data_IF_576605324793
#
_entry.id   IF_576605324793
#
_cell.length_a   1.000
_cell.length_b   1.000
_cell.length_c   1.000
_cell.angle_alpha   90.00
_cell.angle_beta   90.00
_cell.angle_gamma   90.00
#
_symmetry.space_group_name_H-M   'P 1'
#
loop_
_entity.id
_entity.type
_entity.pdbx_description
1 polymer ?
#
# COMPACT_ATOMS: atom_id res chain seq x y z
N UNK A 1 -51.27 24.23 40.36
CA UNK A 1 -51.77 24.79 39.74
C UNK A 1 -51.82 23.37 38.74
N UNK A 2 -52.87 22.84 38.52
CA UNK A 2 -53.01 21.84 37.44
C UNK A 2 -52.44 21.36 36.48
N UNK A 3 -52.30 19.81 36.78
CA UNK A 3 -52.77 18.68 35.75
C UNK A 3 -52.04 18.15 33.86
N UNK A 4 -52.22 17.19 33.71
CA UNK A 4 -52.51 16.06 33.85
C UNK A 4 -51.18 14.69 33.33
N UNK A 5 -51.17 13.97 33.99
CA UNK A 5 -51.66 12.64 33.89
C UNK A 5 -51.25 11.47 32.93
N UNK A 6 -50.74 10.86 32.82
CA UNK A 6 -50.72 8.78 32.61
C UNK A 6 -51.18 8.38 31.21
N UNK A 7 -50.27 7.74 30.68
CA UNK A 7 -50.27 6.36 30.99
C UNK A 7 -51.21 5.47 29.54
N UNK A 8 -51.06 4.76 29.18
CA UNK A 8 -50.22 3.17 29.23
C UNK A 8 -50.23 1.91 27.88
N UNK A 9 -49.82 1.14 27.91
CA UNK A 9 -49.68 0.35 27.13
C UNK A 9 -50.81 -0.55 26.25
N UNK A 10 -50.56 -1.17 25.16
CA UNK A 10 -51.22 -1.81 24.13
C UNK A 10 -50.80 -2.99 23.23
N UNK A 11 -50.16 -3.46 23.71
CA UNK A 11 -49.37 -5.13 23.00
C UNK A 11 -50.97 -5.52 22.49
N UNK A 12 -51.16 -5.85 20.49
CA UNK A 12 -51.93 -6.69 19.92
C UNK A 12 -51.35 -7.83 19.01
N UNK A 13 -51.36 -8.70 19.05
CA UNK A 13 -50.87 -9.80 18.29
C UNK A 13 -52.11 -10.22 17.37
N UNK A 14 -52.15 -9.80 15.81
CA UNK A 14 -53.02 -10.80 15.19
C UNK A 14 -52.42 -11.66 13.88
N UNK A 15 -52.65 -12.44 13.67
CA UNK A 15 -51.91 -13.77 13.07
C UNK A 15 -52.95 -13.73 11.47
N UNK A 16 -51.85 -14.16 10.97
CA UNK A 16 -52.20 -14.86 9.38
C UNK A 16 -53.39 -14.22 8.23
N UNK A 17 -52.79 -14.55 6.93
CA UNK A 17 -53.08 -14.58 6.26
C UNK A 17 -51.75 -14.64 4.97
N UNK A 18 -52.03 -15.37 4.46
CA UNK A 18 -50.74 -16.00 3.09
C UNK A 18 -52.01 -15.91 2.20
N UNK A 19 -51.65 -15.30 0.63
CA UNK A 19 -51.16 -16.16 -0.56
C UNK A 19 -50.98 -15.48 -2.27
N UNK A 20 -49.85 -15.77 -2.11
CA UNK A 20 -49.40 -15.65 -4.02
C UNK A 20 -49.65 -14.74 -4.98
N UNK A 21 -48.68 -13.93 -5.35
CA UNK A 21 -47.85 -14.59 -7.25
C UNK A 21 -48.77 -13.96 -7.88
N UNK A 22 -47.67 -12.93 -8.60
CA UNK A 22 -47.75 -13.30 -10.14
C UNK A 22 -46.29 -12.24 -10.83
N UNK A 23 -45.21 -12.52 -11.30
CA UNK A 23 -44.48 -12.17 -12.02
C UNK A 23 -44.33 -10.99 -12.99
N UNK A 24 -43.83 -10.25 -13.19
CA UNK A 24 -42.61 -9.97 -14.71
C UNK A 24 -42.03 -8.86 -14.51
N UNK A 25 -40.37 -9.29 -14.85
CA UNK A 25 -39.79 -7.86 -15.74
C UNK A 25 -38.99 -6.61 -15.02
N UNK A 26 -37.61 -6.65 -14.85
CA UNK A 26 -36.97 -6.96 -15.86
C UNK A 26 -35.19 -7.02 -15.43
N UNK A 27 -34.19 -7.96 -15.76
CA UNK A 27 -32.63 -7.12 -15.62
C UNK A 27 -32.75 -6.37 -16.92
N UNK A 28 -32.31 -4.99 -16.67
CA UNK A 28 -31.77 -4.21 -17.43
C UNK A 28 -30.44 -3.96 -17.29
N UNK A 29 -29.57 -4.74 -18.06
CA UNK A 29 -28.22 -4.49 -18.34
C UNK A 29 -28.05 -3.31 -19.13
N UNK A 30 -27.65 -2.12 -18.43
CA UNK A 30 -26.68 -0.81 -19.10
C UNK A 30 -24.95 -1.50 -19.39
N UNK A 31 -25.01 -1.58 -20.18
CA UNK A 31 -23.41 -2.05 -20.88
C UNK A 31 -22.65 -0.38 -20.67
N UNK A 32 -21.67 -0.13 -19.58
CA UNK A 32 -21.04 0.63 -19.81
C UNK A 32 -19.18 -0.04 -19.78
N UNK A 33 -18.74 0.75 -20.72
CA UNK A 33 -17.58 -0.05 -21.00
C UNK A 33 -16.27 0.51 -20.26
N UNK A 34 -16.03 -0.07 -19.30
CA UNK A 34 -14.87 0.40 -18.09
C UNK A 34 -13.49 -0.23 -18.59
N UNK A 35 -13.33 0.39 -19.89
CA UNK A 35 -12.00 -0.16 -20.28
C UNK A 35 -11.27 1.40 -19.77
N UNK A 36 -10.61 0.45 -18.18
CA UNK A 36 -9.88 1.40 -17.70
C UNK A 36 -9.19 0.16 -16.68
N UNK A 37 -8.37 -0.67 -17.11
CA UNK A 37 -7.29 -1.51 -16.57
C UNK A 37 -6.53 -0.23 -14.94
N UNK A 38 -7.21 0.21 -14.63
CA UNK A 38 -6.19 0.49 -13.35
C UNK A 38 -5.44 -0.88 -12.27
N UNK A 39 -5.37 -1.07 -13.44
CA UNK A 39 -3.78 -2.28 -12.34
C UNK A 39 -3.01 -1.41 -11.22
N UNK A 40 -3.55 -0.33 -10.43
CA UNK A 40 -3.36 -0.36 -9.12
C UNK A 40 -4.29 -1.40 -8.20
N UNK A 41 -3.14 -2.72 -7.68
CA UNK A 41 -3.38 -3.38 -6.97
C UNK A 41 -4.02 -2.41 -5.84
N UNK A 42 -5.24 -2.62 -5.31
CA UNK A 42 -6.02 -1.98 -4.43
C UNK A 42 -4.81 -2.66 -3.13
N UNK A 43 -3.95 -1.73 -3.13
CA UNK A 43 -3.36 -1.71 -1.51
C UNK A 43 -4.35 -1.52 -0.29
N UNK A 44 -5.59 -1.98 -0.12
CA UNK A 44 -6.72 -2.26 0.71
C UNK A 44 -5.54 -2.42 2.02
N UNK A 45 -4.89 -0.99 2.80
CA UNK A 45 -4.22 -1.11 3.55
C UNK A 45 -4.15 -2.19 4.71
N UNK A 46 -3.10 -2.87 4.58
CA UNK A 46 -2.79 -3.82 5.21
C UNK A 46 -2.01 -3.65 6.65
N UNK A 47 -2.37 -2.97 7.66
CA UNK A 47 -2.09 -2.47 8.94
C UNK A 47 -0.40 -3.81 8.97
N UNK A 48 0.77 -3.37 9.19
CA UNK A 48 1.52 -3.83 10.10
C UNK A 48 0.65 -4.99 10.91
N UNK A 49 1.33 -6.25 10.85
CA UNK A 49 0.98 -7.44 11.50
C UNK A 49 1.74 -7.28 12.89
N UNK A 50 1.25 -8.22 13.84
CA UNK A 50 1.94 -8.25 15.50
C UNK A 50 3.17 -8.81 14.96
N UNK A 51 3.47 -9.74 14.08
CA UNK A 51 4.79 -10.65 13.98
C UNK A 51 5.40 -9.86 13.37
N UNK A 52 5.38 -8.57 12.34
CA UNK A 52 5.76 -7.49 11.56
C UNK A 52 6.61 -6.85 13.18
N UNK A 53 6.03 -6.30 13.68
CA UNK A 53 5.74 -5.49 15.19
C UNK A 53 7.09 -5.95 15.93
N UNK A 54 6.95 -7.45 15.82
CA UNK A 54 8.26 -7.96 16.68
C UNK A 54 9.82 -8.56 16.08
N UNK A 55 9.26 -8.26 14.37
CA UNK A 55 10.62 -8.56 13.90
C UNK A 55 11.68 -7.32 13.98
N UNK A 56 11.09 -5.91 13.70
CA UNK A 56 11.00 -4.50 13.91
C UNK A 56 11.35 -3.96 15.40
N UNK A 57 11.10 -4.90 16.03
CA UNK A 57 11.19 -4.18 17.35
C UNK A 57 12.80 -3.09 17.60
N UNK A 58 14.16 -3.69 17.13
CA UNK A 58 15.16 -3.06 17.44
C UNK A 58 15.08 -2.16 16.39
N UNK A 59 14.56 -2.13 15.67
CA UNK A 59 14.35 -0.87 14.41
C UNK A 59 13.64 0.36 14.75
N UNK A 60 12.76 0.34 15.47
CA UNK A 60 11.46 0.71 15.98
C UNK A 60 12.42 1.63 16.97
N UNK A 61 12.88 0.61 18.04
CA UNK A 61 13.76 0.93 19.36
C UNK A 61 15.01 2.08 18.92
N UNK A 62 15.80 1.79 17.74
CA UNK A 62 16.74 2.54 17.11
C UNK A 62 16.48 4.09 16.34
N UNK A 63 15.68 4.04 15.62
CA UNK A 63 14.82 4.69 14.81
C UNK A 63 14.11 6.23 16.05
N UNK A 64 13.46 5.41 17.23
CA UNK A 64 13.13 6.20 18.38
C UNK A 64 14.40 7.06 18.94
N UNK A 65 15.74 6.09 19.29
CA UNK A 65 16.16 6.66 20.28
C UNK A 65 17.51 7.76 19.60
N UNK A 66 17.48 7.43 18.22
CA UNK A 66 18.40 8.60 17.33
C UNK A 66 17.97 9.30 16.69
N UNK A 67 16.76 9.46 16.49
CA UNK A 67 16.00 10.67 15.78
C UNK A 67 15.98 11.64 16.69
N UNK A 68 16.18 13.24 15.62
CA UNK A 68 15.95 14.30 16.28
C UNK A 68 14.90 14.51 16.32
N UNK A 69 14.11 14.52 15.62
CA UNK A 69 12.42 14.65 15.42
C UNK A 69 11.35 14.42 16.59
N UNK A 70 11.22 15.20 17.84
CA UNK A 70 10.34 14.76 18.38
C UNK A 70 9.20 13.96 17.98
N UNK A 71 8.67 14.40 17.43
CA UNK A 71 6.88 13.74 16.39
C UNK A 71 7.38 12.30 16.05
N UNK A 72 8.95 11.76 15.65
CA UNK A 72 9.16 10.43 15.52
C UNK A 72 9.49 9.79 17.01
N UNK A 73 10.29 10.44 17.53
CA UNK A 73 10.61 9.77 19.17
C UNK A 73 8.68 9.32 19.57
N UNK A 74 7.98 10.00 19.51
CA UNK A 74 6.41 10.15 20.47
C UNK A 74 5.54 8.86 19.71
N UNK A 75 5.73 9.16 18.42
CA UNK A 75 4.63 8.14 18.12
C UNK A 75 5.27 6.52 18.07
N UNK A 76 6.88 6.48 18.51
CA UNK A 76 7.55 5.32 18.32
C UNK A 76 7.83 4.73 19.81
N UNK A 77 7.34 5.58 20.50
CA UNK A 77 7.23 5.55 21.98
C UNK A 77 7.26 4.33 23.06
N UNK A 78 5.49 4.00 22.18
CA UNK A 78 4.81 2.37 22.60
C UNK A 78 5.47 1.44 21.70
N UNK A 79 6.31 1.49 20.97
CA UNK A 79 6.95 0.64 19.82
C UNK A 79 6.21 0.10 18.75
N UNK A 80 4.53 0.80 18.54
CA UNK A 80 4.00 0.97 17.69
C UNK A 80 3.52 2.31 17.04
N UNK A 81 2.70 1.99 15.32
CA UNK A 81 2.73 3.25 14.60
C UNK A 81 1.00 2.91 14.74
N UNK A 82 0.08 3.73 14.97
CA UNK A 82 -1.59 3.93 15.00
C UNK A 82 -1.35 4.32 13.91
N UNK A 83 -2.87 4.18 13.18
CA UNK A 83 -3.17 4.78 12.76
C UNK A 83 -3.89 6.35 12.52
N UNK A 84 -3.78 6.74 13.94
CA UNK A 84 -4.10 7.98 14.12
C UNK A 84 -2.97 8.65 14.49
N UNK A 85 -1.41 8.04 14.33
CA UNK A 85 -0.45 8.75 14.45
C UNK A 85 -0.13 8.81 12.87
N UNK A 86 0.05 8.26 11.92
CA UNK A 86 -0.43 8.41 10.99
C UNK A 86 -1.05 9.61 10.23
N UNK A 87 -2.12 9.39 10.65
CA UNK A 87 -3.09 10.39 9.93
C UNK A 87 -2.41 11.80 10.53
N UNK A 88 -2.50 12.10 11.97
CA UNK A 88 -1.35 13.26 12.35
C UNK A 88 -0.47 13.68 11.93
N UNK A 89 0.74 12.80 11.66
CA UNK A 89 2.19 12.88 10.76
C UNK A 89 1.97 13.40 9.42
N UNK A 90 0.98 12.78 8.49
CA UNK A 90 0.24 13.46 7.28
C UNK A 90 -0.42 14.56 6.90
N UNK A 91 -0.98 15.03 8.18
CA UNK A 91 -1.53 16.35 8.49
C UNK A 91 -0.24 17.16 8.85
N UNK A 92 0.34 16.93 9.71
CA UNK A 92 1.59 17.80 9.37
C UNK A 92 2.64 18.41 8.68
N UNK A 93 2.89 16.92 7.81
CA UNK A 93 3.39 16.86 6.34
C UNK A 93 2.96 17.63 5.42
N UNK A 94 1.18 17.84 5.44
CA UNK A 94 0.17 18.81 4.43
C UNK A 94 0.66 20.13 5.09
N UNK A 95 0.57 20.69 5.98
CA UNK A 95 0.80 21.50 6.50
C UNK A 95 2.36 22.49 6.48
N UNK A 96 2.88 21.46 6.08
CA UNK A 96 4.56 21.85 6.13
C UNK A 96 4.80 21.89 4.34
N UNK A 97 4.15 21.41 2.97
CA UNK A 97 4.13 21.78 2.18
C UNK A 97 3.33 22.68 1.64
N UNK A 98 1.96 23.15 2.06
CA UNK A 98 1.09 24.16 2.14
C UNK A 98 2.12 25.23 2.19
N UNK A 99 3.26 25.65 3.40
CA UNK A 99 4.16 26.84 3.15
C UNK A 99 4.61 26.53 2.13
N UNK A 100 5.19 25.74 1.39
CA UNK A 100 5.89 25.80 -0.05
C UNK A 100 4.80 26.35 -1.27
N UNK A 101 3.72 26.52 -0.87
CA UNK A 101 2.78 26.89 -2.21
C UNK A 101 2.36 25.44 -2.75
N UNK A 102 2.79 24.72 -2.43
CA UNK A 102 2.87 23.17 -2.87
C UNK A 102 1.24 23.01 -2.23
N UNK A 103 0.10 22.45 -3.01
CA UNK A 103 -1.46 21.47 -2.09
C UNK A 103 -0.83 19.91 -2.58
N UNK A 104 -1.08 19.53 -1.48
CA UNK A 104 -1.23 18.20 -1.07
C UNK A 104 -2.15 17.90 -0.06
N UNK A 105 -3.00 16.46 -0.68
CA UNK A 105 -4.36 15.77 0.42
C UNK A 105 -3.80 14.58 0.50
N UNK A 106 -3.69 14.20 1.85
CA UNK A 106 -3.65 12.83 2.35
C UNK A 106 -4.84 11.95 2.19
N UNK A 107 -4.68 10.50 1.69
CA UNK A 107 -6.04 9.33 1.67
C UNK A 107 -5.85 9.45 2.52
N UNK A 108 -7.14 8.19 3.00
CA UNK A 108 -7.40 7.99 3.84
C UNK A 108 -6.88 7.06 4.90
N UNK A 109 -5.37 6.41 4.60
CA UNK A 109 -4.50 6.21 5.11
C UNK A 109 -3.16 6.91 5.91
N UNK A 110 -3.39 7.99 5.30
CA UNK A 110 -2.14 8.74 5.81
C UNK A 110 -1.00 8.29 5.06
N UNK A 111 -0.61 7.57 4.28
CA UNK A 111 0.62 6.49 3.82
C UNK A 111 0.86 7.47 2.72
N UNK A 112 -0.31 8.15 1.57
CA UNK A 112 -0.30 8.60 0.07
C UNK A 112 -0.61 10.05 0.14
N UNK A 113 -0.73 10.37 -0.90
CA UNK A 113 -1.65 11.51 -1.16
C UNK A 113 -1.91 12.04 -2.52
N UNK A 114 -2.80 12.45 -2.52
CA UNK A 114 -2.72 13.51 -4.05
C UNK A 114 -2.39 14.69 -4.33
N UNK A 115 -1.67 15.26 -4.88
CA UNK A 115 -0.70 16.38 -5.31
C UNK A 115 -1.95 17.33 -5.82
N UNK A 116 -1.84 18.98 -5.83
CA UNK A 116 -2.75 19.75 -6.48
C UNK A 116 -2.13 20.22 -8.02
N UNK A 117 -2.75 20.31 -8.77
CA UNK A 117 -1.71 20.81 -10.00
C UNK A 117 -1.28 19.58 -11.05
N UNK A 118 -1.94 18.55 -10.85
CA UNK A 118 -1.40 17.17 -11.35
C UNK A 118 0.60 16.98 -10.91
N UNK A 119 0.72 17.21 -9.60
CA UNK A 119 1.85 17.29 -9.27
C UNK A 119 2.78 18.20 -9.90
N UNK A 120 2.72 19.10 -10.96
CA UNK A 120 3.88 19.88 -11.88
C UNK A 120 4.26 21.27 -10.06
N UNK A 121 5.35 20.54 -9.88
CA UNK A 121 6.19 21.62 -8.63
C UNK A 121 7.51 22.03 -9.53
N UNK A 122 7.70 23.68 -9.53
CA UNK A 122 9.46 24.08 -9.76
C UNK A 122 10.68 23.16 -8.58
N UNK A 123 11.63 23.67 -8.99
CA UNK A 123 12.23 22.50 -8.70
C UNK A 123 12.51 23.15 -7.21
N UNK A 124 12.48 24.65 -6.57
CA UNK A 124 12.43 25.13 -5.23
C UNK A 124 11.36 24.32 -4.57
N UNK A 125 10.05 23.92 -5.05
CA UNK A 125 9.10 23.09 -4.46
C UNK A 125 9.53 21.89 -4.38
N UNK A 126 10.12 21.06 -5.11
CA UNK A 126 10.28 19.83 -5.03
C UNK A 126 11.17 19.46 -3.79
N UNK A 127 11.91 20.60 -3.82
CA UNK A 127 13.32 20.45 -2.27
C UNK A 127 12.39 20.37 -1.55
N UNK A 128 11.93 21.83 -0.97
CA UNK A 128 10.95 22.16 0.00
C UNK A 128 10.05 21.18 0.57
N UNK A 129 9.73 20.26 -0.56
CA UNK A 129 8.81 19.39 -0.30
C UNK A 129 9.10 17.89 -0.17
N UNK A 130 10.43 17.84 -0.54
CA UNK A 130 11.38 16.53 0.22
C UNK A 130 11.91 16.84 1.56
N UNK A 131 12.16 18.21 2.10
CA UNK A 131 12.66 18.77 3.45
C UNK A 131 11.32 18.72 4.18
N UNK A 132 10.46 19.05 3.86
CA UNK A 132 9.09 18.62 4.54
C UNK A 132 8.73 17.10 5.21
N UNK A 133 9.24 16.18 4.16
CA UNK A 133 9.41 14.76 4.02
C UNK A 133 9.82 14.55 5.64
N UNK A 134 11.46 15.16 5.36
CA UNK A 134 12.45 14.76 6.37
C UNK A 134 12.56 15.46 7.83
N UNK A 135 11.93 17.02 7.65
CA UNK A 135 11.50 17.64 8.61
C UNK A 135 10.44 17.68 9.70
N UNK A 136 8.99 17.10 9.27
CA UNK A 136 8.01 16.55 9.85
C UNK A 136 8.24 14.89 10.42
N UNK A 137 9.15 13.85 9.80
CA UNK A 137 9.35 12.86 10.10
C UNK A 137 8.15 11.95 9.23
N UNK A 138 7.77 12.12 8.33
CA UNK A 138 6.79 11.76 7.64
C UNK A 138 7.19 10.66 6.66
N UNK A 139 8.14 10.74 6.11
CA UNK A 139 9.51 9.92 6.10
C UNK A 139 9.74 8.89 6.92
N UNK A 140 10.20 9.38 7.43
CA UNK A 140 11.14 8.20 8.74
C UNK A 140 9.22 6.88 8.93
N UNK A 141 8.50 7.58 9.53
CA UNK A 141 7.11 6.95 10.41
C UNK A 141 6.94 5.88 8.61
N UNK A 142 6.13 6.64 7.76
CA UNK A 142 5.55 6.11 6.77
C UNK A 142 6.66 5.30 5.86
N UNK A 143 7.58 5.11 5.68
CA UNK A 143 9.10 4.42 5.27
C UNK A 143 9.01 3.40 6.16
N UNK A 144 9.05 3.26 7.46
CA UNK A 144 9.25 1.86 8.69
C UNK A 144 7.63 1.57 8.22
N UNK A 145 6.31 1.86 8.39
CA UNK A 145 5.42 1.68 8.47
C UNK A 145 4.86 0.42 6.71
N UNK A 146 5.41 1.01 6.05
CA UNK A 146 5.41 0.48 4.49
C UNK A 146 6.26 -0.54 4.55
N UNK A 147 7.56 -0.70 4.79
CA UNK A 147 8.22 -1.40 5.12
C UNK A 147 7.95 -3.17 6.35
N UNK A 148 6.91 -2.26 6.96
CA UNK A 148 6.56 -3.43 7.66
C UNK A 148 5.64 -4.00 7.07
N UNK A 149 4.88 -3.22 6.80
CA UNK A 149 3.92 -4.33 5.38
C UNK A 149 4.73 -5.14 4.44
N UNK A 150 5.05 -4.73 3.94
CA UNK A 150 6.13 -5.02 2.48
C UNK A 150 6.95 -6.56 2.97
N UNK A 151 7.54 -6.20 4.13
CA UNK A 151 8.82 -6.71 4.06
C UNK A 151 8.40 -7.46 5.75
N UNK A 152 7.45 -7.63 6.15
CA UNK A 152 7.56 -8.57 7.49
C UNK A 152 8.09 -9.31 8.30
N UNK A 153 8.80 -9.47 7.86
CA UNK A 153 9.99 -10.76 8.14
C UNK A 153 11.36 -10.27 8.31
N UNK A 154 11.32 -8.71 8.10
CA UNK A 154 12.80 -8.08 8.55
C UNK A 154 13.75 -8.32 7.61
N UNK A 155 13.71 -8.54 6.34
CA UNK A 155 14.83 -9.54 5.60
C UNK A 155 15.48 -8.58 5.04
N UNK A 156 16.65 -9.47 4.81
CA UNK A 156 17.67 -8.04 4.02
C UNK A 156 17.79 -8.46 2.37
N UNK A 157 18.23 -7.51 1.90
CA UNK A 157 17.70 -7.37 0.55
C UNK A 157 18.08 -8.68 -0.33
N UNK A 158 19.04 -9.35 0.55
CA UNK A 158 19.92 -10.97 -0.48
C UNK A 158 19.13 -11.36 -0.25
N UNK A 159 18.32 -11.66 0.86
CA UNK A 159 17.19 -12.81 1.68
C UNK A 159 16.41 -12.65 0.75
N UNK A 160 15.67 -11.37 0.33
CA UNK A 160 14.07 -10.97 -0.36
C UNK A 160 14.91 -11.15 -2.01
N UNK A 161 15.81 -11.09 -2.68
CA UNK A 161 16.34 -11.52 -3.52
C UNK A 161 16.39 -13.08 -3.70
N UNK A 162 16.69 -13.71 -2.88
CA UNK A 162 16.94 -15.32 -3.20
C UNK A 162 15.53 -15.48 -2.94
N UNK A 163 14.37 -15.32 -1.83
CA UNK A 163 13.34 -15.54 -2.10
C UNK A 163 12.33 -16.09 -3.06
N UNK A 164 12.60 -14.01 -4.18
CA UNK A 164 11.88 -14.21 -5.09
C UNK A 164 12.57 -14.78 -6.10
N UNK A 165 13.78 -15.17 -6.42
CA UNK A 165 14.45 -15.82 -7.27
C UNK A 165 13.94 -17.19 -7.28
N UNK A 166 14.15 -18.34 -5.96
CA UNK A 166 13.43 -19.49 -6.00
C UNK A 166 11.64 -19.61 -6.49
N UNK A 167 10.86 -18.77 -5.92
CA UNK A 167 9.89 -18.78 -6.65
C UNK A 167 9.75 -18.17 -8.19
N UNK A 168 10.48 -17.88 -8.89
CA UNK A 168 10.70 -17.71 -9.84
C UNK A 168 11.32 -19.00 -10.73
N UNK A 169 11.74 -19.27 -10.31
CA UNK A 169 12.32 -21.16 -10.65
C UNK A 169 11.32 -21.83 -10.20
N UNK A 170 10.28 -21.77 -9.28
CA UNK A 170 9.29 -23.19 -8.61
C UNK A 170 8.28 -22.71 -9.77
N UNK A 171 8.22 -21.26 -10.25
CA UNK A 171 7.15 -21.48 -11.26
C UNK A 171 7.64 -21.47 -13.02
N UNK A 172 8.91 -21.79 -13.34
CA UNK A 172 9.54 -21.54 -14.41
C UNK A 172 9.13 -20.38 -15.63
N UNK A 173 9.62 -19.55 -14.60
CA UNK A 173 10.04 -17.78 -14.82
C UNK A 173 10.87 -18.10 -15.33
N UNK A 174 11.98 -18.60 -14.82
CA UNK A 174 13.36 -18.19 -14.68
C UNK A 174 13.98 -19.44 -14.57
N UNK A 175 15.24 -19.80 -15.71
CA UNK A 175 16.19 -20.59 -15.61
C UNK A 175 16.83 -21.21 -14.13
N UNK A 176 16.86 -22.68 -14.36
CA UNK A 176 16.89 -23.20 -12.65
C UNK A 176 18.38 -22.75 -12.47
N UNK A 177 19.12 -22.95 -13.69
CA UNK A 177 20.98 -22.53 -12.82
C UNK A 177 21.16 -21.24 -12.86
N UNK A 178 20.03 -20.36 -12.79
CA UNK A 178 20.38 -18.78 -12.43
C UNK A 178 21.01 -18.59 -10.88
N UNK A 179 22.48 -18.08 -10.85
CA UNK A 179 22.63 -17.76 -9.57
C UNK A 179 22.01 -16.60 -9.05
N UNK A 180 22.41 -16.68 -7.62
CA UNK A 180 21.75 -15.53 -6.46
C UNK A 180 22.60 -13.95 -7.26
N UNK A 181 24.04 -14.23 -7.67
CA UNK A 181 24.52 -13.10 -8.35
C UNK A 181 24.09 -12.27 -9.76
N UNK A 182 23.46 -13.37 -10.30
CA UNK A 182 23.04 -13.11 -12.00
C UNK A 182 21.77 -12.64 -11.88
N UNK A 183 21.06 -13.22 -10.86
CA UNK A 183 19.90 -12.66 -9.79
C UNK A 183 19.56 -11.20 -9.81
N UNK A 184 20.85 -10.45 -8.78
CA UNK A 184 20.95 -9.51 -8.61
C UNK A 184 21.12 -8.40 -9.67
N UNK A 185 22.16 -9.04 -10.35
CA UNK A 185 22.61 -8.32 -11.28
C UNK A 185 21.67 -7.75 -12.65
N UNK A 186 20.80 -8.56 -12.55
CA UNK A 186 19.78 -8.70 -13.39
C UNK A 186 18.23 -7.56 -12.84
N UNK A 187 18.45 -7.42 -11.22
CA UNK A 187 17.42 -6.54 -10.42
C UNK A 187 17.49 -5.44 -10.24
N UNK A 188 19.07 -5.06 -9.78
CA UNK A 188 19.98 -3.94 -10.08
C UNK A 188 19.90 -3.18 -11.54
N UNK A 189 20.16 -3.89 -12.38
CA UNK A 189 19.75 -3.34 -13.62
C UNK A 189 21.15 -2.53 -14.07
N UNK A 190 22.38 -2.82 -13.59
CA UNK A 190 23.66 -1.99 -13.81
C UNK A 190 24.85 -3.22 -13.22
N UNK A 191 25.44 -4.06 -14.45
CA UNK A 191 26.77 -4.39 -14.47
C UNK A 191 27.17 -4.50 -16.57
N UNK A 192 28.21 -3.97 -16.28
CA UNK A 192 28.77 -4.10 -18.07
C UNK A 192 28.72 -5.99 -18.20
N UNK A 193 28.55 -6.52 -18.60
CA UNK A 193 28.57 -8.19 -18.47
C UNK A 193 27.24 -9.19 -18.20
N UNK A 194 26.54 -8.51 -17.54
CA UNK A 194 25.04 -9.26 -16.80
C UNK A 194 24.71 -10.05 -18.56
N UNK A 195 23.97 -10.88 -18.35
CA UNK A 195 23.09 -12.54 -19.01
C UNK A 195 22.10 -11.57 -19.65
N UNK A 196 21.19 -10.61 -19.21
CA UNK A 196 20.39 -9.68 -19.88
C UNK A 196 19.87 -9.02 -18.60
N UNK A 197 18.54 -8.01 -18.87
CA UNK A 197 17.89 -7.20 -17.64
C UNK A 197 16.76 -8.08 -17.30
N UNK A 198 16.19 -7.69 -15.92
CA UNK A 198 15.18 -7.86 -16.04
C UNK A 198 14.21 -7.80 -16.71
N UNK A 199 14.19 -7.13 -18.04
CA UNK A 199 13.04 -6.64 -19.32
C UNK A 199 13.41 -7.79 -19.85
N UNK A 200 14.79 -8.18 -20.25
CA UNK A 200 15.22 -9.02 -21.43
C UNK A 200 14.56 -9.94 -20.52
N UNK A 201 14.63 -11.06 -19.75
CA UNK A 201 14.01 -12.06 -18.57
C UNK A 201 12.79 -12.40 -18.78
N UNK A 202 12.64 -11.52 -17.91
CA UNK A 202 10.73 -11.20 -17.35
C UNK A 202 9.59 -10.30 -18.18
N UNK A 203 10.33 -9.29 -18.68
CA UNK A 203 9.45 -8.02 -19.33
C UNK A 203 8.91 -8.89 -20.54
N UNK A 204 9.16 -9.89 -21.27
CA UNK A 204 7.95 -10.26 -22.73
C UNK A 204 6.88 -11.41 -22.08
N UNK A 205 6.67 -11.49 -20.66
CA UNK A 205 5.23 -11.71 -20.11
C UNK A 205 4.24 -10.94 -19.42
N UNK A 206 5.53 -9.81 -19.49
CA UNK A 206 4.62 -8.54 -18.44
C UNK A 206 4.24 -7.54 -19.50
N UNK A 207 4.66 -7.37 -20.78
CA UNK A 207 4.25 -6.10 -21.48
C UNK A 207 3.18 -6.96 -22.84
N UNK A 208 1.87 -6.30 -22.95
CA UNK A 208 0.76 -7.27 -23.42
C UNK A 208 0.68 -6.95 -24.90
N UNK A 209 1.95 -6.48 -25.35
CA UNK A 209 2.07 -6.00 -26.90
C UNK A 209 3.01 -7.01 -27.43
N UNK A 210 3.63 -7.80 -26.45
CA UNK A 210 4.75 -8.87 -26.38
C UNK A 210 3.71 -10.23 -27.59
N UNK A 211 4.63 -10.80 -28.10
CA UNK A 211 3.89 -12.19 -28.81
C UNK A 211 3.91 -13.28 -27.41
N UNK A 212 5.29 -13.13 -26.38
CA UNK A 212 5.12 -13.92 -25.40
C UNK A 212 4.29 -13.68 -24.18
N UNK A 213 3.27 -12.32 -24.22
CA UNK A 213 2.51 -11.88 -23.20
C UNK A 213 1.92 -13.02 -22.79
N UNK A 214 1.99 -13.30 -21.14
CA UNK A 214 1.21 -14.07 -20.52
C UNK A 214 0.28 -13.88 -19.03
N UNK A 215 -0.79 -13.37 -18.71
CA UNK A 215 -1.44 -13.21 -17.81
C UNK A 215 -1.08 -13.69 -16.42
N UNK A 216 -1.41 -14.70 -16.69
CA UNK A 216 -0.52 -15.53 -15.59
C UNK A 216 0.55 -15.91 -15.11
N UNK A 217 1.39 -15.68 -16.12
CA UNK A 217 3.03 -15.68 -15.68
C UNK A 217 3.12 -14.31 -15.14
N UNK A 218 2.44 -12.91 -15.63
CA UNK A 218 2.79 -11.74 -15.32
C UNK A 218 2.43 -11.66 -13.65
N UNK A 219 0.92 -12.23 -13.41
CA UNK A 219 0.45 -12.62 -12.14
C UNK A 219 1.76 -13.41 -10.86
N UNK A 220 1.77 -14.16 -11.50
CA UNK A 220 3.08 -15.03 -10.65
C UNK A 220 4.53 -14.23 -10.93
N UNK A 221 4.80 -13.66 -11.52
CA UNK A 221 6.07 -12.45 -11.14
C UNK A 221 5.98 -11.57 -10.41
N UNK A 222 4.13 -11.03 -10.58
CA UNK A 222 4.17 -10.07 -9.60
C UNK A 222 4.24 -10.50 -7.96
N UNK A 223 3.80 -11.72 -7.91
CA UNK A 223 3.44 -12.52 -6.51
C UNK A 223 5.22 -12.86 -6.05
N UNK A 224 5.67 -13.28 -6.91
CA UNK A 224 7.65 -13.66 -6.35
C UNK A 224 7.96 -12.30 -5.78
N UNK A 225 7.93 -10.89 -6.41
CA UNK A 225 8.18 -9.80 -5.98
C UNK A 225 7.70 -9.42 -4.75
N UNK A 226 6.89 -9.93 -4.32
CA UNK A 226 6.15 -9.66 -2.99
C UNK A 226 5.88 -10.62 -1.70
N UNK A 227 7.24 -11.48 -2.40
CA UNK A 227 7.84 -12.80 -1.40
C UNK A 227 8.40 -12.60 -0.29
#
# INVERSE_FOLDING_TARGET
MNKMNTSSAGVRLIAGLAIAVLALGGCSSGNGDDNGASNAASSASKAPSEYAYQQYADVIASLRDTSTIEAVKQILADGRISESELAQIATDYQQCVAKAGVTWTPDGNGLTGTWGNGGMMTGDQSQDVHECGADTGYDDITGLYGEMVWNPDNLSIEELNAQSLQCLKDHGLIDEGMSDQEYEDMVEGVEPGANGTYEDYLGRYLDESSPDYDAGKAAQITACGAA
#
